data_IF_489467289027
#
_entry.id   IF_489467289027
#
_cell.length_a   1.000
_cell.length_b   1.000
_cell.length_c   1.000
_cell.angle_alpha   90.00
_cell.angle_beta   90.00
_cell.angle_gamma   90.00
#
_symmetry.space_group_name_H-M   'P 1'
#
loop_
_entity.id
_entity.type
_entity.pdbx_description
1 polymer ?
#
# COMPACT_ATOMS: atom_id res chain seq x y z
N UNK A 1 -10.26 -1.53 2.82
CA UNK A 1 -11.67 -2.29 3.37
C UNK A 1 -13.09 -2.33 2.79
N UNK A 2 -13.08 -0.65 3.29
CA UNK A 2 -14.31 -0.51 2.85
C UNK A 2 -14.53 -0.15 1.34
N UNK A 3 -13.89 -0.03 0.18
CA UNK A 3 -14.26 -0.37 -0.99
C UNK A 3 -14.56 -2.02 -1.35
N UNK A 4 -13.54 -2.70 -0.83
CA UNK A 4 -13.67 -4.35 -0.81
C UNK A 4 -15.24 -4.42 -0.50
N UNK A 5 -15.70 -4.15 0.65
CA UNK A 5 -16.59 -4.25 1.26
C UNK A 5 -17.91 -3.96 0.35
N UNK A 6 -17.96 -2.32 -0.11
CA UNK A 6 -18.57 -1.85 -1.22
C UNK A 6 -19.07 -2.73 -2.65
N UNK A 7 -17.78 -2.57 -3.03
CA UNK A 7 -18.20 -3.43 -4.28
C UNK A 7 -18.29 -4.64 -4.24
N UNK A 8 -18.43 -5.48 -3.34
CA UNK A 8 -18.99 -7.40 -2.82
C UNK A 8 -20.49 -6.66 -2.51
N UNK A 9 -20.64 -6.03 -1.79
CA UNK A 9 -21.96 -5.66 -2.32
C UNK A 9 -22.83 -5.24 -3.10
N UNK A 10 -22.34 -4.52 -4.43
CA UNK A 10 -22.98 -4.13 -5.35
C UNK A 10 -22.71 -5.22 -6.42
N UNK A 11 -21.58 -6.05 -5.91
CA UNK A 11 -21.53 -7.00 -7.23
C UNK A 11 -22.80 -8.51 -6.75
N UNK A 12 -23.10 -8.52 -5.47
CA UNK A 12 -23.74 -9.49 -5.06
C UNK A 12 -25.28 -8.62 -5.19
N UNK A 13 -25.28 -7.75 -5.24
CA UNK A 13 -27.19 -7.20 -5.92
C UNK A 13 -27.17 -7.12 -7.00
N UNK A 14 -25.90 -6.62 -7.66
CA UNK A 14 -26.28 -7.29 -9.52
C UNK A 14 -26.66 -8.91 -9.82
N UNK A 15 -26.44 -9.42 -9.09
CA UNK A 15 -26.49 -11.08 -9.16
C UNK A 15 -27.58 -11.65 -8.32
N UNK A 16 -28.54 -10.67 -8.02
CA UNK A 16 -29.90 -11.52 -6.96
C UNK A 16 -30.69 -12.10 -7.84
N UNK A 17 -30.77 -11.65 -8.82
CA UNK A 17 -31.56 -12.23 -9.62
C UNK A 17 -31.41 -13.72 -10.13
N UNK A 18 -29.97 -14.52 -10.35
CA UNK A 18 -29.43 -15.51 -10.45
C UNK A 18 -30.04 -16.21 -9.67
N UNK A 19 -30.14 -15.81 -8.13
CA UNK A 19 -30.71 -16.65 -6.50
C UNK A 19 -32.05 -16.60 -7.00
N UNK A 20 -32.64 -16.26 -7.74
CA UNK A 20 -34.20 -15.75 -7.44
C UNK A 20 -35.10 -14.96 -6.82
N UNK A 21 -34.03 -13.83 -7.07
CA UNK A 21 -34.61 -12.51 -5.76
C UNK A 21 -34.38 -11.56 -7.13
N UNK A 22 -35.82 -11.11 -7.35
CA UNK A 22 -35.84 -9.89 -8.49
C UNK A 22 -35.59 -8.66 -7.76
N UNK A 23 -34.44 -7.51 -8.27
CA UNK A 23 -34.23 -6.52 -8.14
C UNK A 23 -34.30 -5.12 -9.47
N UNK A 24 -34.71 -4.15 -8.93
CA UNK A 24 -34.66 -3.45 -10.11
C UNK A 24 -33.38 -3.11 -10.65
N UNK A 25 -33.43 -1.91 -11.47
CA UNK A 25 -32.07 -1.61 -11.90
C UNK A 25 -31.15 -0.86 -10.95
N UNK A 26 -29.83 -1.74 -10.93
CA UNK A 26 -28.19 -1.27 -10.13
C UNK A 26 -27.88 -0.40 -10.80
N UNK A 27 -27.57 0.96 -10.21
CA UNK A 27 -26.48 1.93 -10.47
C UNK A 27 -25.75 1.83 -10.03
N UNK A 28 -24.36 1.82 -9.93
CA UNK A 28 -23.10 2.65 -9.41
C UNK A 28 -23.08 3.93 -9.32
N UNK A 29 -23.54 4.82 -8.60
CA UNK A 29 -22.60 5.93 -8.06
C UNK A 29 -21.58 5.56 -7.37
N UNK A 30 -20.41 5.93 -8.38
CA UNK A 30 -19.01 6.18 -7.88
C UNK A 30 -18.65 7.24 -6.67
N UNK A 31 -19.30 8.14 -7.14
CA UNK A 31 -18.72 9.52 -5.92
C UNK A 31 -19.06 9.20 -4.58
N UNK A 32 -20.73 8.64 -4.74
CA UNK A 32 -21.24 8.72 -3.78
C UNK A 32 -20.12 7.34 -2.37
N UNK A 33 -20.00 6.62 -3.62
CA UNK A 33 -19.14 5.44 -3.39
C UNK A 33 -17.89 6.03 -2.13
N UNK A 34 -16.69 6.38 -3.20
CA UNK A 34 -15.91 7.23 -2.58
C UNK A 34 -15.98 8.28 -1.44
N UNK A 35 -17.37 8.93 -1.59
CA UNK A 35 -17.30 9.66 -0.03
C UNK A 35 -17.49 8.82 0.96
N UNK A 36 -18.13 7.71 0.92
CA UNK A 36 -18.49 6.96 1.74
C UNK A 36 -16.89 6.11 2.44
N UNK A 37 -16.26 5.75 1.39
CA UNK A 37 -14.75 5.44 1.72
C UNK A 37 -14.08 6.65 2.51
N UNK A 38 -13.98 7.75 2.03
CA UNK A 38 -13.45 9.26 2.49
C UNK A 38 -13.81 9.42 4.60
N UNK A 39 -15.14 8.82 4.39
CA UNK A 39 -16.05 8.75 5.54
C UNK A 39 -15.48 7.83 6.55
N UNK A 40 -15.12 6.96 5.96
CA UNK A 40 -14.33 5.68 7.01
C UNK A 40 -13.19 6.11 8.01
N UNK A 41 -12.65 6.45 6.47
CA UNK A 41 -11.08 6.91 6.80
C UNK A 41 -10.69 8.04 7.76
N UNK A 42 -11.76 8.97 7.53
CA UNK A 42 -11.94 10.31 8.44
C UNK A 42 -12.35 10.03 10.10
N UNK A 43 -12.95 8.71 10.28
CA UNK A 43 -13.81 8.56 10.98
C UNK A 43 -12.46 7.87 12.37
N UNK A 44 -11.69 7.08 11.48
CA UNK A 44 -10.55 6.20 12.21
C UNK A 44 -9.75 7.19 12.78
N UNK A 45 -9.47 8.52 11.13
CA UNK A 45 -7.76 9.14 12.10
C UNK A 45 -8.28 10.13 12.49
N UNK A 46 -9.83 10.71 13.02
CA UNK A 46 -10.45 11.55 14.30
C UNK A 46 -9.92 10.41 14.90
N UNK A 47 -10.43 9.29 15.01
CA UNK A 47 -10.43 8.62 16.25
C UNK A 47 -8.65 8.26 16.76
N UNK A 48 -7.72 8.22 16.09
CA UNK A 48 -6.78 8.30 16.49
C UNK A 48 -6.36 9.25 17.21
N UNK A 49 -6.58 10.74 16.58
CA UNK A 49 -6.59 12.14 17.40
C UNK A 49 -6.94 12.27 18.71
N UNK A 50 -8.21 11.98 19.19
CA UNK A 50 -8.32 11.95 20.00
C UNK A 50 -7.91 11.13 21.25
N UNK A 51 -7.64 9.74 21.05
CA UNK A 51 -6.86 8.56 21.64
C UNK A 51 -5.64 9.59 21.60
N UNK A 52 -4.97 10.18 20.88
CA UNK A 52 -3.56 10.53 21.31
C UNK A 52 -4.04 12.13 22.32
N UNK A 53 -4.88 13.04 21.96
CA UNK A 53 -5.28 14.10 23.14
C UNK A 53 -5.84 13.46 24.77
N UNK A 54 -6.49 12.44 24.32
CA UNK A 54 -7.25 11.98 25.83
C UNK A 54 -5.65 11.36 26.58
N UNK A 55 -5.16 10.86 26.27
CA UNK A 55 -3.30 10.59 26.65
C UNK A 55 -2.58 11.72 26.86
N UNK A 56 -2.97 12.71 26.60
CA UNK A 56 -2.11 13.80 26.89
C UNK A 56 -0.78 13.75 25.72
N UNK A 57 -1.09 13.08 24.74
CA UNK A 57 0.11 12.96 23.67
C UNK A 57 0.14 14.26 22.63
N UNK A 58 1.55 14.73 22.82
CA UNK A 58 2.08 15.89 22.06
C UNK A 58 1.79 15.76 20.43
N UNK A 59 0.74 16.36 19.81
CA UNK A 59 0.82 15.59 18.22
C UNK A 59 1.53 16.83 17.82
N UNK A 60 2.60 16.39 16.44
CA UNK A 60 3.10 17.39 15.51
C UNK A 60 2.64 17.15 14.20
N UNK A 61 2.39 18.08 13.67
CA UNK A 61 1.87 17.55 11.64
C UNK A 61 2.78 18.24 11.51
N UNK A 62 3.12 17.37 10.98
CA UNK A 62 4.64 18.18 9.96
C UNK A 62 5.91 16.63 9.47
N UNK A 63 6.66 16.67 8.68
CA UNK A 63 7.61 15.84 8.11
C UNK A 63 8.57 15.64 9.23
N UNK A 64 8.89 14.77 10.05
CA UNK A 64 10.49 15.21 11.11
C UNK A 64 11.25 14.23 10.56
N UNK A 65 12.27 14.13 10.83
CA UNK A 65 13.67 14.22 9.94
C UNK A 65 14.78 14.77 11.35
N UNK A 66 15.89 13.61 11.19
CA UNK A 66 16.94 14.03 12.42
C UNK A 66 17.77 15.33 12.26
N UNK A 67 18.13 15.97 13.31
CA UNK A 67 19.62 16.92 13.70
C UNK A 67 20.28 16.43 13.78
N UNK A 68 20.34 15.50 15.05
CA UNK A 68 21.22 14.89 16.00
C UNK A 68 20.69 13.63 16.33
N UNK A 69 21.06 12.81 17.34
CA UNK A 69 20.16 11.67 18.23
C UNK A 69 19.30 12.03 18.75
N UNK A 70 19.18 12.79 19.42
CA UNK A 70 18.42 13.64 20.59
C UNK A 70 17.94 15.23 19.96
N UNK A 71 17.72 15.48 18.59
CA UNK A 71 16.88 16.55 18.07
C UNK A 71 16.40 16.25 16.78
N UNK A 72 14.87 16.31 16.82
CA UNK A 72 14.39 16.29 15.86
C UNK A 72 13.51 17.59 15.24
N UNK A 73 14.03 17.57 13.84
CA UNK A 73 13.47 19.15 13.10
C UNK A 73 12.04 18.45 12.71
N UNK A 74 10.52 19.15 12.74
CA UNK A 74 9.72 18.85 12.53
C UNK A 74 9.02 20.13 11.57
N UNK A 75 8.99 19.70 10.06
CA UNK A 75 8.61 21.29 9.41
C UNK A 75 7.35 20.62 8.77
N UNK A 76 6.14 21.51 9.02
CA UNK A 76 5.12 21.93 8.97
C UNK A 76 4.81 22.45 7.40
N UNK A 77 3.04 21.81 7.19
CA UNK A 77 2.84 22.06 5.53
C UNK A 77 2.98 23.61 4.75
N UNK A 78 3.38 24.58 5.98
CA UNK A 78 3.89 26.29 6.07
C UNK A 78 4.95 26.23 5.75
N UNK A 79 6.50 25.10 5.44
CA UNK A 79 7.51 25.16 6.06
C UNK A 79 7.80 25.53 7.21
N UNK A 80 7.35 25.70 7.80
CA UNK A 80 8.39 26.14 9.52
C UNK A 80 8.70 25.28 10.18
N UNK A 81 9.83 25.48 10.81
CA UNK A 81 10.71 24.55 11.41
C UNK A 81 10.10 24.53 13.19
N UNK A 82 10.09 23.38 13.62
CA UNK A 82 9.95 23.22 14.96
C UNK A 82 10.93 21.77 15.12
N UNK A 83 11.98 22.62 16.14
CA UNK A 83 13.34 21.85 17.07
C UNK A 83 12.17 21.03 18.28
N UNK A 84 12.28 20.16 18.90
CA UNK A 84 11.93 19.38 19.40
C UNK A 84 13.43 18.56 20.32
N UNK A 85 13.77 18.40 21.20
CA UNK A 85 14.13 17.02 21.76
C UNK A 85 13.98 16.17 22.49
N UNK A 86 14.37 15.22 22.73
CA UNK A 86 13.63 13.81 22.92
C UNK A 86 14.93 12.77 23.61
N UNK A 87 14.71 12.25 24.32
CA UNK A 87 15.57 11.70 25.32
C UNK A 87 15.70 10.31 24.79
N UNK A 88 14.26 9.51 23.81
CA UNK A 88 14.17 8.47 23.16
C UNK A 88 13.25 8.77 21.79
N UNK A 89 13.75 8.20 20.77
CA UNK A 89 13.08 8.30 19.53
C UNK A 89 12.71 6.69 19.14
N UNK A 90 11.53 6.81 18.29
CA UNK A 90 10.94 5.65 17.78
C UNK A 90 10.88 6.24 16.42
N UNK A 91 11.39 5.61 15.63
CA UNK A 91 10.79 5.66 13.65
C UNK A 91 10.28 4.43 13.66
N UNK A 92 8.60 5.38 13.44
CA UNK A 92 7.82 4.17 12.99
C UNK A 92 7.34 5.21 11.35
N UNK A 93 7.86 4.94 10.52
CA UNK A 93 7.59 5.85 9.04
C UNK A 93 7.07 5.10 8.32
N UNK A 94 7.11 3.89 8.52
CA UNK A 94 6.43 2.40 7.67
C UNK A 94 6.85 2.29 6.30
N UNK A 95 6.44 2.35 5.58
CA UNK A 95 6.72 2.20 3.77
C UNK A 95 5.59 2.76 2.99
N UNK A 96 6.54 2.58 1.83
CA UNK A 96 6.09 3.56 0.33
C UNK A 96 6.40 2.47 -0.78
N UNK A 97 5.24 2.76 -1.77
CA UNK A 97 5.13 1.90 -2.69
C UNK A 97 6.49 1.93 -3.61
N UNK A 98 6.82 0.94 -4.38
CA UNK A 98 8.16 0.48 -5.39
C UNK A 98 7.28 1.19 -6.83
N UNK A 99 7.98 1.37 -7.51
CA UNK A 99 7.72 1.41 -8.99
C UNK A 99 8.64 0.64 -9.43
N UNK A 100 8.60 0.33 -10.89
CA UNK A 100 9.63 -0.06 -11.75
C UNK A 100 10.84 0.38 -12.44
N UNK A 101 12.12 0.49 -12.70
CA UNK A 101 12.92 1.19 -13.20
C UNK A 101 12.52 1.64 -14.36
N UNK A 102 12.58 3.18 -14.71
CA UNK A 102 12.46 3.90 -15.33
C UNK A 102 11.07 3.79 -15.87
N UNK A 103 9.76 3.92 -14.83
CA UNK A 103 8.57 4.39 -15.12
C UNK A 103 7.83 4.90 -13.48
N UNK A 104 7.50 6.15 -14.14
CA UNK A 104 7.21 6.76 -12.95
C UNK A 104 5.72 6.91 -12.72
N UNK A 105 5.39 7.04 -11.47
CA UNK A 105 4.04 6.95 -10.99
C UNK A 105 3.69 8.15 -10.84
N UNK A 106 1.99 8.76 -11.83
CA UNK A 106 1.72 9.83 -11.72
C UNK A 106 0.33 10.00 -11.13
N UNK A 107 0.12 9.14 -10.38
CA UNK A 107 -1.20 8.84 -9.21
C UNK A 107 -2.47 9.28 -10.10
N UNK A 108 -2.30 8.91 -11.33
CA UNK A 108 -3.87 9.41 -13.30
C UNK A 108 -3.65 8.43 -13.46
N UNK A 109 -3.26 7.99 -14.48
CA UNK A 109 -2.85 6.54 -15.41
C UNK A 109 -2.08 5.55 -14.94
N UNK A 110 -0.89 6.09 -14.35
CA UNK A 110 -0.11 5.31 -13.58
C UNK A 110 -0.12 5.10 -12.33
N UNK A 111 -0.59 4.45 -11.51
CA UNK A 111 -1.27 4.79 -10.07
C UNK A 111 -0.65 3.60 -9.43
N UNK A 112 -0.27 4.28 -8.20
CA UNK A 112 -0.07 3.05 -6.80
C UNK A 112 -1.19 2.51 -6.54
N UNK A 113 -0.93 2.04 -5.38
CA UNK A 113 -1.95 1.92 -4.54
C UNK A 113 -3.27 2.58 -3.93
N UNK A 114 -2.22 4.14 -3.81
CA UNK A 114 -2.51 5.00 -3.43
C UNK A 114 -3.29 5.85 -4.33
N UNK A 115 -3.04 5.98 -5.67
CA UNK A 115 -4.08 6.58 -6.55
C UNK A 115 -5.22 5.52 -7.27
N UNK A 116 -4.88 4.21 -7.10
CA UNK A 116 -6.00 3.24 -6.96
C UNK A 116 -7.41 3.14 -6.32
N UNK A 117 -6.91 3.90 -5.33
CA UNK A 117 -7.90 4.12 -4.17
C UNK A 117 -8.34 5.61 -3.96
N UNK A 118 -8.24 6.52 -5.37
CA UNK A 118 -9.03 7.85 -5.54
C UNK A 118 -9.38 8.06 -7.11
N UNK A 119 -9.53 7.18 -7.88
CA UNK A 119 -9.75 7.26 -9.22
C UNK A 119 -11.25 7.97 -9.12
N UNK A 120 -11.82 8.29 -10.09
CA UNK A 120 -12.63 9.43 -9.94
C UNK A 120 -13.60 8.85 -10.83
N UNK A 121 -13.13 7.93 -11.62
CA UNK A 121 -14.22 6.77 -13.03
C UNK A 121 -13.72 5.22 -12.55
N UNK A 122 -14.63 4.53 -12.78
CA UNK A 122 -14.18 3.51 -13.36
C UNK A 122 -13.70 3.32 -14.39
N UNK A 123 -12.47 2.34 -14.50
CA UNK A 123 -11.59 2.21 -16.10
C UNK A 123 -12.33 1.31 -16.76
N UNK A 124 -12.44 1.34 -17.94
CA UNK A 124 -12.94 0.39 -18.72
C UNK A 124 -12.08 -0.56 -18.87
N UNK A 125 -10.71 -0.86 -19.07
CA UNK A 125 -9.87 -1.74 -18.93
C UNK A 125 -8.62 -1.33 -17.90
N UNK A 126 -8.23 -1.86 -17.06
CA UNK A 126 -7.11 -1.68 -15.95
C UNK A 126 -5.99 -3.06 -16.11
N UNK A 127 -4.66 -2.64 -16.25
CA UNK A 127 -3.41 -3.40 -16.27
C UNK A 127 -2.99 -3.58 -14.65
N UNK A 128 -3.12 -4.07 -14.22
CA UNK A 128 -2.36 -4.54 -12.52
C UNK A 128 -0.64 -5.02 -12.96
N UNK A 129 -0.31 -4.45 -13.03
CA UNK A 129 1.62 -5.23 -12.44
C UNK A 129 1.53 -5.37 -11.28
N UNK A 130 2.04 -6.76 -11.33
CA UNK A 130 2.25 -7.55 -9.73
C UNK A 130 0.68 -8.12 -9.07
N UNK A 131 1.06 -9.64 -9.05
CA UNK A 131 -0.16 -10.72 -8.53
C UNK A 131 0.33 -10.58 -7.07
N UNK A 132 0.69 -9.61 -6.05
CA UNK A 132 0.92 -9.58 -4.67
C UNK A 132 -0.89 -9.29 -3.98
N UNK A 133 -1.17 -9.19 -2.70
CA UNK A 133 -2.39 -9.26 -2.13
C UNK A 133 -2.96 -7.48 -2.73
N UNK A 134 -2.14 -6.23 -2.74
CA UNK A 134 -2.30 -5.16 -2.60
C UNK A 134 -3.04 -5.06 -4.77
N UNK A 135 -2.22 -5.57 -5.25
CA UNK A 135 -2.86 -5.68 -6.79
C UNK A 135 -4.23 -6.47 -6.94
N UNK A 136 -4.31 -7.72 -6.11
CA UNK A 136 -5.59 -8.50 -6.33
C UNK A 136 -6.56 -8.07 -6.02
N UNK A 137 -6.44 -7.22 -4.39
CA UNK A 137 -7.65 -6.52 -4.20
C UNK A 137 -7.63 -5.38 -4.77
N UNK A 138 -7.00 -4.46 -5.56
CA UNK A 138 -7.59 -3.15 -5.81
C UNK A 138 -8.02 -4.11 -7.43
N UNK A 139 -7.56 -4.56 -7.84
CA UNK A 139 -8.45 -5.53 -9.38
C UNK A 139 -9.71 -6.30 -8.96
N UNK A 140 -10.09 -6.76 -7.69
CA UNK A 140 -11.08 -7.49 -7.75
C UNK A 140 -11.96 -6.34 -7.47
N UNK A 141 -12.03 -5.25 -6.21
CA UNK A 141 -12.69 -3.77 -6.48
C UNK A 141 -13.19 -3.16 -7.76
N UNK A 142 -12.06 -2.98 -8.46
CA UNK A 142 -12.60 -2.36 -10.28
C UNK A 142 -12.92 -3.65 -11.16
N UNK A 143 -12.82 -4.44 -10.73
CA UNK A 143 -13.45 -5.47 -11.52
C UNK A 143 -15.24 -5.72 -11.49
N UNK A 144 -14.92 -5.63 -9.68
CA UNK A 144 -16.83 -5.66 -9.42
C UNK A 144 -17.43 -4.43 -10.13
N UNK A 145 -16.77 -3.22 -10.25
CA UNK A 145 -17.02 -1.84 -10.59
C UNK A 145 -17.00 -2.11 -12.00
N UNK A 146 -16.85 -3.54 -13.10
CA UNK A 146 -16.99 -3.00 -14.27
C UNK A 146 -15.71 -2.99 -15.04
N UNK A 147 -14.49 -2.77 -14.15
CA UNK A 147 -13.35 -3.13 -15.54
C UNK A 147 -13.27 -4.35 -15.52
N UNK A 148 -12.70 -4.34 -17.05
CA UNK A 148 -11.87 -5.78 -17.58
C UNK A 148 -9.81 -5.36 -16.74
N UNK A 149 -10.50 -6.37 -16.10
CA UNK A 149 -8.61 -6.41 -14.79
C UNK A 149 -7.90 -7.46 -15.62
N UNK A 150 -6.94 -6.73 -16.07
CA UNK A 150 -5.54 -8.03 -16.48
C UNK A 150 -4.49 -7.81 -15.38
N UNK A 151 -4.26 -8.51 -14.60
CA UNK A 151 -2.96 -8.81 -13.74
C UNK A 151 -1.81 -9.57 -14.90
N UNK A 152 -0.90 -8.72 -14.75
CA UNK A 152 0.65 -9.34 -14.77
C UNK A 152 1.69 -9.72 -14.36
N UNK A 153 1.94 -10.61 -13.96
CA UNK A 153 2.65 -11.33 -12.90
C UNK A 153 4.59 -11.66 -13.74
N UNK A 154 5.36 -11.14 -12.88
CA UNK A 154 6.74 -12.19 -13.24
C UNK A 154 6.46 -13.59 -12.96
N UNK A 155 6.36 -13.89 -11.92
CA UNK A 155 6.52 -14.76 -11.10
C UNK A 155 5.42 -15.73 -12.03
N UNK A 156 5.37 -17.47 -11.78
CA UNK A 156 4.55 -18.33 -12.25
C UNK A 156 3.71 -18.51 -11.44
N UNK A 157 3.26 -17.81 -10.13
CA UNK A 157 2.22 -17.87 -8.89
C UNK A 157 1.94 -16.47 -8.45
N UNK A 158 0.46 -16.29 -8.16
CA UNK A 158 0.41 -15.26 -7.30
C UNK A 158 0.45 -15.11 -5.77
N UNK A 159 0.35 -14.35 -5.14
CA UNK A 159 0.66 -13.85 -3.95
C UNK A 159 2.11 -14.66 -3.31
N UNK A 160 2.92 -14.04 -3.81
CA UNK A 160 4.30 -14.97 -3.61
C UNK A 160 4.45 -15.00 -1.90
N UNK A 161 5.52 -15.80 -1.55
CA UNK A 161 5.74 -16.41 0.32
C UNK A 161 3.88 -16.98 0.82
N UNK A 162 2.74 -17.25 0.00
CA UNK A 162 1.73 -17.81 0.43
C UNK A 162 2.10 -19.05 0.32
N UNK A 163 1.11 -20.01 0.82
CA UNK A 163 1.02 -21.51 0.47
C UNK A 163 1.04 -21.77 -1.41
N UNK A 164 1.16 -22.61 -2.32
CA UNK A 164 1.24 -22.70 -3.37
C UNK A 164 0.22 -23.27 -3.71
N UNK A 165 -0.36 -23.77 -3.32
CA UNK A 165 -2.04 -24.88 -3.13
C UNK A 165 -3.07 -23.68 -3.06
N UNK A 166 -2.91 -22.56 -2.01
CA UNK A 166 -3.79 -21.41 -1.53
C UNK A 166 -3.57 -20.61 -2.27
N UNK A 167 -2.64 -20.15 -3.26
CA UNK A 167 -2.28 -19.62 -4.29
C UNK A 167 -2.70 -19.90 -5.40
N UNK A 168 -2.58 -21.16 -6.02
CA UNK A 168 -3.28 -22.01 -7.12
C UNK A 168 -4.88 -21.68 -7.18
N UNK A 169 -5.71 -22.38 -5.53
CA UNK A 169 -7.28 -21.69 -5.30
C UNK A 169 -7.66 -20.76 -5.50
N UNK A 170 -6.98 -19.44 -5.09
CA UNK A 170 -7.29 -18.45 -5.09
C UNK A 170 -7.56 -18.05 -6.46
N UNK A 171 -6.65 -18.03 -7.28
CA UNK A 171 -6.32 -17.55 -8.62
C UNK A 171 -7.34 -18.15 -9.74
N UNK A 172 -7.78 -19.58 -9.19
CA UNK A 172 -9.08 -19.67 -9.72
C UNK A 172 -10.64 -19.50 -10.02
N UNK A 173 -10.51 -18.78 -8.18
CA UNK A 173 -11.38 -17.93 -7.92
C UNK A 173 -11.71 -16.48 -8.44
N UNK A 174 -10.25 -16.17 -8.51
CA UNK A 174 -10.13 -14.58 -9.05
C UNK A 174 -10.72 -14.67 -10.72
N UNK A 175 -10.26 -15.70 -11.55
CA UNK A 175 -10.39 -16.49 -12.87
C UNK A 175 -12.24 -16.29 -12.80
N UNK A 176 -12.72 -16.91 -12.03
CA UNK A 176 -14.10 -17.42 -12.26
C UNK A 176 -14.78 -15.80 -11.91
N UNK A 177 -13.79 -14.77 -11.55
CA UNK A 177 -14.54 -13.60 -11.55
C UNK A 177 -14.19 -12.78 -12.41
N UNK A 178 -13.67 -13.03 -13.11
CA UNK A 178 -13.38 -12.23 -14.88
C UNK A 178 -12.36 -11.60 -14.79
N UNK A 179 -11.03 -11.90 -13.90
CA UNK A 179 -9.78 -11.56 -13.44
C UNK A 179 -9.06 -12.22 -14.40
N UNK A 180 -8.35 -11.28 -15.85
CA UNK A 180 -7.53 -12.22 -16.57
C UNK A 180 -6.01 -12.26 -15.70
N UNK A 181 -5.77 -13.42 -15.89
CA UNK A 181 -4.08 -13.36 -15.71
C UNK A 181 -2.43 -14.12 -16.85
N UNK A 182 -1.90 -13.14 -17.04
CA UNK A 182 -0.43 -12.95 -17.32
C UNK A 182 0.58 -13.67 -16.81
N UNK A 183 0.73 -14.60 -16.49
CA UNK A 183 1.94 -15.44 -15.48
C UNK A 183 3.37 -15.15 -16.40
N UNK A 184 4.15 -14.83 -15.30
CA UNK A 184 5.90 -15.41 -15.98
C UNK A 184 6.12 -14.13 -17.39
N UNK A 185 5.44 -13.02 -16.77
CA UNK A 185 5.55 -11.94 -18.12
C UNK A 185 6.62 -10.59 -17.46
N UNK A 186 7.44 -10.48 -18.03
CA UNK A 186 8.29 -9.29 -17.52
C UNK A 186 7.65 -7.77 -17.96
N UNK A 187 7.42 -7.21 -17.44
CA UNK A 187 7.31 -5.56 -17.90
C UNK A 187 8.58 -4.89 -18.26
N UNK A 188 8.44 -4.70 -19.41
CA UNK A 188 9.61 -3.85 -19.85
C UNK A 188 9.38 -2.05 -20.22
N UNK A 189 8.18 -2.03 -20.54
CA UNK A 189 7.76 -0.26 -20.73
C UNK A 189 6.39 -0.08 -20.57
N UNK A 190 5.86 1.20 -19.81
CA UNK A 190 4.82 1.66 -19.75
C UNK A 190 4.77 2.72 -20.84
N UNK A 191 4.01 3.08 -21.62
CA UNK A 191 3.88 4.28 -22.36
C UNK A 191 2.64 4.67 -22.44
N UNK A 192 2.75 6.26 -21.79
CA UNK A 192 1.14 7.31 -21.72
C UNK A 192 1.40 7.92 -22.83
N UNK A 193 0.34 7.48 -23.96
CA UNK A 193 0.48 7.64 -25.47
C UNK A 193 -1.30 9.33 -25.64
N UNK A 194 -1.72 9.48 -26.09
CA UNK A 194 -2.69 10.22 -26.37
C UNK A 194 -4.40 9.26 -26.51
N UNK A 195 -4.31 8.01 -26.68
CA UNK A 195 -5.33 7.49 -26.71
C UNK A 195 -5.09 6.44 -25.88
N UNK A 196 -4.27 6.22 -24.97
CA UNK A 196 -4.26 5.53 -23.91
C UNK A 196 -2.99 5.13 -23.15
N UNK A 197 -3.00 3.78 -22.15
CA UNK A 197 -1.70 4.02 -21.85
C UNK A 197 -1.37 2.21 -22.41
N UNK A 198 -0.28 1.63 -22.72
CA UNK A 198 0.04 0.58 -23.33
C UNK A 198 1.33 0.29 -22.48
N UNK A 199 1.00 -0.86 -21.59
CA UNK A 199 2.24 -1.90 -21.08
C UNK A 199 2.70 -3.15 -21.84
N UNK A 200 3.80 -2.83 -22.07
CA UNK A 200 4.53 -3.61 -23.14
C UNK A 200 5.45 -4.82 -22.02
N UNK A 201 5.24 -5.95 -22.71
CA UNK A 201 5.94 -7.10 -21.86
C UNK A 201 6.70 -8.33 -22.35
N UNK A 202 7.46 -8.96 -21.62
CA UNK A 202 8.10 -10.21 -22.89
C UNK A 202 7.92 -11.64 -21.92
N UNK A 203 7.48 -12.60 -22.03
CA UNK A 203 7.16 -13.51 -21.31
C UNK A 203 8.79 -14.62 -21.17
N UNK A 204 8.14 -15.58 -20.83
CA UNK A 204 9.20 -16.48 -20.26
C UNK A 204 9.88 -17.24 -21.90
N UNK A 205 9.27 -16.91 -22.85
CA UNK A 205 9.62 -17.64 -24.20
C UNK A 205 9.99 -16.91 -25.28
N UNK A 206 10.12 -15.61 -24.29
CA UNK A 206 11.10 -14.08 -24.89
C UNK A 206 9.80 -13.35 -26.18
N UNK A 207 8.13 -14.14 -26.08
CA UNK A 207 7.42 -13.40 -26.85
C UNK A 207 7.01 -12.28 -25.99
N UNK A 208 7.21 -10.78 -27.25
CA UNK A 208 6.35 -9.59 -26.70
C UNK A 208 5.02 -9.65 -26.81
N UNK A 209 4.43 -8.74 -25.68
CA UNK A 209 2.92 -9.18 -25.81
C UNK A 209 2.72 -7.18 -25.37
N UNK A 210 1.60 -6.69 -25.78
CA UNK A 210 1.39 -5.57 -25.03
C UNK A 210 -0.52 -5.50 -25.06
N UNK A 211 -0.39 -4.72 -23.78
CA UNK A 211 -1.86 -4.53 -23.00
C UNK A 211 -2.07 -3.07 -22.98
N UNK A 212 -3.38 -2.55 -24.02
CA UNK A 212 -4.08 -1.30 -24.02
C UNK A 212 -4.88 -1.54 -23.12
N UNK A 213 -5.00 0.05 -22.09
CA UNK A 213 -5.52 0.31 -21.02
C UNK A 213 -5.81 1.44 -20.73
N UNK A 214 -6.82 1.78 -19.71
CA UNK A 214 -6.84 3.16 -19.44
C UNK A 214 -5.72 4.00 -17.99
N UNK A 215 -5.55 2.53 -17.41
CA UNK A 215 -4.94 2.84 -16.02
C UNK A 215 -4.39 1.44 -15.65
N UNK A 216 -2.80 1.59 -15.60
CA UNK A 216 -2.28 1.00 -14.98
C UNK A 216 -1.86 0.67 -13.40
N UNK A 217 -2.04 0.12 -12.63
CA UNK A 217 -1.83 -0.58 -11.15
C UNK A 217 -0.51 -0.83 -10.98
N UNK A 218 0.56 0.14 -10.27
CA UNK A 218 1.67 -0.51 -9.93
C UNK A 218 1.69 -1.18 -7.97
N UNK A 219 2.13 -2.13 -8.54
CA UNK A 219 1.79 -3.11 -7.41
C UNK A 219 2.51 -4.49 -6.97
N UNK A 220 4.33 -4.08 -7.20
CA UNK A 220 5.30 -4.81 -7.11
C UNK A 220 5.77 -4.92 -6.07
N UNK A 221 5.33 -4.26 -4.90
CA UNK A 221 6.08 -4.44 -3.42
C UNK A 221 5.91 -3.02 -2.79
N UNK A 222 6.89 -3.08 -1.72
CA UNK A 222 6.72 -1.93 -0.78
C UNK A 222 8.31 -1.73 -0.22
N UNK A 223 8.55 -0.55 -0.45
CA UNK A 223 9.87 -0.38 0.42
C UNK A 223 10.02 0.26 1.66
N UNK A 224 10.84 0.36 3.16
CA UNK A 224 10.88 1.21 3.94
C UNK A 224 11.27 2.88 3.82
N UNK A 225 10.31 3.42 4.36
CA UNK A 225 10.54 4.92 4.30
C UNK A 225 11.03 5.37 5.31
N UNK A 226 12.58 5.26 4.44
CA UNK A 226 13.70 6.62 5.18
C UNK A 226 14.76 7.31 4.38
N UNK A 227 13.41 7.88 3.19
CA UNK A 227 13.74 8.90 2.94
C UNK A 227 13.20 10.22 3.65
N UNK A 228 14.44 10.93 3.23
CA UNK A 228 14.18 12.61 4.14
C UNK A 228 14.09 12.46 5.74
N UNK A 229 14.56 11.33 6.31
CA UNK A 229 14.76 11.36 7.82
C UNK A 229 16.11 11.70 8.64
N UNK A 230 16.97 11.63 7.58
CA UNK A 230 18.41 12.29 7.58
C UNK A 230 18.88 11.36 8.97
N UNK A 231 18.95 9.97 8.69
CA UNK A 231 19.24 9.12 9.36
C UNK A 231 21.03 9.22 10.12
N UNK A 232 21.73 9.92 8.69
CA UNK A 232 23.13 9.61 8.72
C UNK A 232 23.50 10.99 10.06
N UNK A 233 22.38 11.54 10.23
CA UNK A 233 22.64 12.92 11.24
C UNK A 233 22.70 12.12 12.63
N UNK A 234 21.82 11.22 12.90
CA UNK A 234 21.55 11.03 14.30
C UNK A 234 22.94 9.35 14.47
N UNK A 235 23.32 9.22 13.04
CA UNK A 235 23.95 7.64 13.13
C UNK A 235 23.60 6.30 13.14
N UNK A 236 22.15 6.49 12.14
CA UNK A 236 21.50 5.73 12.20
C UNK A 236 21.60 4.34 11.26
N UNK A 237 21.94 3.01 11.52
CA UNK A 237 22.87 2.33 10.60
C UNK A 237 21.70 1.63 9.32
N UNK A 238 21.25 1.53 8.33
CA UNK A 238 20.59 0.67 7.12
C UNK A 238 21.21 -0.75 7.09
N UNK A 239 20.15 -1.25 6.18
CA UNK A 239 20.70 -2.98 6.42
C UNK A 239 20.62 -2.55 4.66
N UNK A 240 20.88 -3.62 3.65
CA UNK A 240 21.59 -3.58 2.00
C UNK A 240 19.89 -3.38 1.41
N UNK A 241 18.48 -3.57 1.97
CA UNK A 241 17.12 -3.31 1.44
C UNK A 241 17.16 -1.91 2.56
N UNK A 242 17.87 -1.04 2.59
CA UNK A 242 17.48 0.30 3.15
C UNK A 242 16.81 0.32 3.96
N UNK A 243 16.48 -0.44 5.14
CA UNK A 243 15.56 -0.46 6.18
C UNK A 243 16.28 -0.22 7.52
N UNK A 244 15.66 0.04 8.10
CA UNK A 244 16.66 0.76 9.64
C UNK A 244 17.03 -0.94 10.43
N UNK A 245 18.21 -1.12 10.68
CA UNK A 245 18.46 -2.38 11.51
C UNK A 245 18.22 -1.82 12.94
N UNK A 246 17.68 -3.11 13.74
CA UNK A 246 17.28 -3.04 14.93
C UNK A 246 17.70 -4.31 15.32
N UNK A 247 17.88 -4.74 17.31
CA UNK A 247 17.93 -6.09 17.52
C UNK A 247 16.35 -6.66 17.97
N UNK A 248 16.71 -7.59 18.66
CA UNK A 248 15.27 -8.04 19.02
C UNK A 248 14.31 -7.28 20.01
N UNK A 249 14.69 -6.34 20.12
CA UNK A 249 14.31 -5.05 21.73
C UNK A 249 13.72 -4.16 20.75
N UNK A 250 13.94 -3.84 19.19
CA UNK A 250 13.89 -2.88 18.31
C UNK A 250 14.52 -1.63 18.63
N UNK A 251 15.81 -2.07 19.28
CA UNK A 251 16.57 -1.07 19.26
C UNK A 251 17.33 -1.26 18.05
N UNK A 252 17.76 0.37 17.79
CA UNK A 252 18.80 0.50 16.40
C UNK A 252 20.57 0.32 17.12
N UNK A 253 21.74 0.67 16.43
CA UNK A 253 22.63 0.70 17.04
C UNK A 253 22.92 2.03 17.91
N UNK A 254 22.01 2.83 17.86
CA UNK A 254 21.94 4.10 18.51
C UNK A 254 20.94 3.60 19.92
N UNK A 255 21.86 4.04 21.19
CA UNK A 255 21.23 3.52 22.29
C UNK A 255 19.79 4.00 22.66
N UNK A 256 19.66 5.31 22.05
CA UNK A 256 18.26 6.03 22.71
C UNK A 256 17.05 6.30 21.44
N UNK A 257 17.54 5.46 20.14
CA UNK A 257 17.10 5.16 19.01
C UNK A 257 16.11 3.90 18.74
N UNK A 258 14.93 4.16 18.55
CA UNK A 258 14.03 2.46 18.60
C UNK A 258 13.35 2.44 17.03
N UNK A 259 13.18 1.35 16.55
CA UNK A 259 12.30 1.71 15.13
C UNK A 259 11.24 0.30 14.80
N UNK A 260 10.32 0.32 14.49
CA UNK A 260 9.24 -0.61 14.49
C UNK A 260 8.42 -0.66 13.22
N UNK A 261 7.56 -1.42 12.69
CA UNK A 261 6.80 -1.62 12.01
C UNK A 261 7.54 -1.58 10.26
N UNK A 262 6.76 -1.77 9.29
CA UNK A 262 7.25 -2.07 7.94
C UNK A 262 8.50 -0.99 7.72
N UNK A 263 9.18 0.03 8.22
CA UNK A 263 10.74 0.47 8.29
C UNK A 263 11.83 -0.62 9.20
N UNK A 264 11.58 -1.63 9.29
CA UNK A 264 12.42 -2.71 10.14
C UNK A 264 12.18 -3.94 9.10
N UNK A 265 13.02 -4.74 9.42
CA UNK A 265 12.88 -6.41 8.91
C UNK A 265 12.00 -6.83 9.06
N UNK A 266 11.14 -8.05 8.25
CA UNK A 266 10.16 -8.31 8.55
C UNK A 266 9.30 -8.35 8.02
N UNK A 267 7.77 -8.67 7.46
CA UNK A 267 6.41 -8.67 7.22
C UNK A 267 5.72 -7.30 7.38
N UNK A 268 5.24 -6.63 6.09
CA UNK A 268 5.02 -5.43 5.89
C UNK A 268 3.61 -5.56 6.39
N UNK A 269 3.28 -6.12 7.61
CA UNK A 269 1.79 -5.66 8.33
C UNK A 269 0.84 -4.89 9.05
N UNK A 270 0.23 -4.86 9.90
CA UNK A 270 -0.14 -3.48 10.39
C UNK A 270 -0.70 -4.03 11.62
N UNK A 271 -0.95 -5.24 11.66
CA UNK A 271 -0.68 -5.72 13.70
C UNK A 271 0.67 -6.37 13.92
N UNK A 272 1.49 -6.50 13.16
CA UNK A 272 2.75 -6.67 13.26
C UNK A 272 3.47 -5.27 13.79
N UNK A 273 3.31 -4.32 13.10
CA UNK A 273 3.62 -2.63 13.90
C UNK A 273 3.01 -2.49 15.17
N UNK A 274 1.57 -3.08 15.29
CA UNK A 274 0.84 -2.59 16.62
C UNK A 274 1.72 -3.29 17.40
N UNK A 275 1.93 -4.52 17.21
CA UNK A 275 2.01 -5.18 18.47
C UNK A 275 4.00 -5.00 18.94
N UNK A 276 4.33 -4.38 17.92
CA UNK A 276 6.10 -4.20 18.27
C UNK A 276 6.00 -2.82 18.89
N UNK A 277 4.81 -1.61 18.20
CA UNK A 277 4.99 -0.62 19.15
C UNK A 277 4.46 -0.79 20.61
N UNK A 278 3.92 -1.80 20.90
CA UNK A 278 3.84 -1.99 22.91
C UNK A 278 4.94 -2.56 23.08
N UNK A 279 5.24 -3.41 22.15
CA UNK A 279 6.86 -4.11 22.94
C UNK A 279 7.91 -2.99 23.34
N UNK A 280 8.03 -1.89 22.03
CA UNK A 280 9.05 -0.98 22.25
C UNK A 280 8.70 0.01 23.52
N UNK A 281 7.73 0.19 23.78
CA UNK A 281 7.08 0.81 24.96
C UNK A 281 7.26 0.18 26.09
N UNK A 282 7.02 -1.05 26.11
CA UNK A 282 7.13 -1.15 27.22
C UNK A 282 8.65 -1.50 27.82
N UNK A 283 9.60 -2.16 26.73
CA UNK A 283 11.37 -1.94 27.05
C UNK A 283 11.33 -0.33 27.02
N UNK A 284 11.14 0.45 26.46
CA UNK A 284 11.40 1.94 27.32
C UNK A 284 11.01 2.18 28.48
N UNK A 285 9.93 1.93 28.72
CA UNK A 285 9.48 1.73 30.53
C UNK A 285 10.49 1.02 31.26
N UNK A 286 11.10 0.28 31.02
CA UNK A 286 11.59 -1.31 31.83
C UNK A 286 11.09 -2.41 32.10
N UNK A 287 10.34 -2.49 31.57
CA UNK A 287 9.56 -3.59 31.23
C UNK A 287 10.08 -4.52 30.66
N UNK A 288 9.77 -5.87 31.13
CA UNK A 288 10.11 -6.98 29.76
C UNK A 288 8.75 -7.76 28.75
N UNK A 289 8.96 -6.67 27.94
CA UNK A 289 7.75 -7.10 26.76
C UNK A 289 7.85 -8.29 26.36
#
# INVERSE_FOLDING_TARGET
KSLLNLSEEFHKVQNLSNKGIEVGEVKLNLEKMMKSKDKAVTILTKGVEFLLKKNKVTYYKGTGSFKSQNEIIIKDDQNKETIIEAEKTVIATGSVPVSLPGIEIDEKVIVSSTGALKLDKVPKKMVVVGGGYIGLEMGSVWSRLGAEVQVVEFLDHITPGMDKEISSEFMKILKKQGIKFNMQNKVEAIQNNKTGVVVSTVDKDGKKNNFDCDVVLISVGRKANTNGLNLEAAGVELDERKRVKTDNTFKTNINNIYAIGDVISGPMLAHKAEDEGIAVAENIAGQSG
#
